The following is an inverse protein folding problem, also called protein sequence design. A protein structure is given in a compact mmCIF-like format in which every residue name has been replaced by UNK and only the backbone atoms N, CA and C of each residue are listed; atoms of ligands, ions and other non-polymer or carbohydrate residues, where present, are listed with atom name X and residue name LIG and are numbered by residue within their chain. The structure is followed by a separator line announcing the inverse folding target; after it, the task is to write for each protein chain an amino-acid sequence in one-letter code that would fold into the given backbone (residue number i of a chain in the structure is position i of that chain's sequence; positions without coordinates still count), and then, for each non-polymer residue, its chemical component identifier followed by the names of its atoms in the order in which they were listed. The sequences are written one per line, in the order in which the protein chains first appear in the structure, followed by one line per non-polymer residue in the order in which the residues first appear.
data_IF_981055120622
#
_entry.id   IF_981055120622
#
_cell.length_a   1.000
_cell.length_b   1.000
_cell.length_c   1.000
_cell.angle_alpha   90.00
_cell.angle_beta   90.00
_cell.angle_gamma   90.00
#
_symmetry.space_group_name_H-M   'P 1'
#
loop_
_entity.id
_entity.type
_entity.pdbx_description
1 polymer ?
#
# COMPACT_ATOMS: atom_id res chain seq x y z
N UNK A 1 10.10 19.93 -10.23
CA UNK A 1 10.98 18.31 -10.52
C UNK A 1 9.62 17.81 -11.70
N UNK A 2 10.41 17.08 -12.65
CA UNK A 2 10.32 16.45 -13.65
C UNK A 2 9.20 15.57 -12.88
N UNK A 3 7.90 14.91 -13.37
CA UNK A 3 6.84 14.07 -13.30
C UNK A 3 7.31 12.73 -12.81
N UNK A 4 8.16 12.24 -13.05
CA UNK A 4 9.09 10.74 -12.92
C UNK A 4 9.96 10.97 -11.29
N UNK A 5 10.14 12.21 -10.89
CA UNK A 5 10.96 12.93 -10.04
C UNK A 5 10.05 12.70 -8.54
N UNK A 6 8.89 13.14 -9.05
CA UNK A 6 7.92 13.56 -8.35
C UNK A 6 7.07 11.87 -7.62
N UNK A 7 6.78 11.36 -8.04
CA UNK A 7 5.96 10.38 -8.03
C UNK A 7 7.43 8.94 -7.12
N UNK A 8 8.79 8.98 -7.23
CA UNK A 8 9.92 8.82 -6.76
C UNK A 8 9.95 9.43 -5.31
N UNK A 9 10.18 10.60 -5.67
CA UNK A 9 9.77 11.26 -4.18
C UNK A 9 8.78 10.96 -3.11
N UNK A 10 7.41 11.01 -3.75
CA UNK A 10 6.75 10.21 -2.69
C UNK A 10 6.63 8.72 -2.42
N UNK A 11 6.96 8.28 -3.69
CA UNK A 11 7.61 7.05 -3.08
C UNK A 11 8.47 6.59 -1.98
N UNK A 12 9.80 7.46 -2.06
CA UNK A 12 10.13 7.01 -0.87
C UNK A 12 9.73 7.74 0.59
N UNK A 13 8.69 8.78 0.44
CA UNK A 13 7.45 8.55 1.88
C UNK A 13 7.23 6.92 2.30
N UNK A 14 6.62 6.60 1.28
CA UNK A 14 5.68 5.57 1.56
C UNK A 14 6.98 4.04 1.73
N UNK A 15 8.74 4.43 1.50
CA UNK A 15 9.57 3.56 1.50
C UNK A 15 9.35 3.87 3.42
N UNK A 16 9.79 4.88 4.47
CA UNK A 16 9.56 5.30 5.46
C UNK A 16 8.62 5.02 6.37
N UNK A 17 7.52 4.80 5.62
CA UNK A 17 6.21 3.90 6.25
C UNK A 17 6.19 2.41 6.48
N UNK A 18 7.23 2.16 5.15
CA UNK A 18 7.13 0.44 5.47
C UNK A 18 8.37 0.26 6.33
N UNK A 19 9.35 0.78 6.30
CA UNK A 19 10.60 0.83 7.56
C UNK A 19 9.74 0.40 9.03
N UNK A 20 8.61 1.90 9.14
CA UNK A 20 8.32 2.04 10.34
C UNK A 20 7.67 0.62 10.48
N UNK A 21 6.89 0.07 9.59
CA UNK A 21 5.85 -1.37 9.60
C UNK A 21 6.89 -2.20 10.52
N UNK A 22 8.50 -2.77 9.75
CA UNK A 22 9.20 -3.30 9.38
C UNK A 22 9.60 -3.66 11.12
N UNK A 23 10.44 -2.18 11.93
CA UNK A 23 10.68 -2.04 12.62
C UNK A 23 9.60 -2.14 14.27
N UNK A 24 7.96 -2.17 13.68
CA UNK A 24 7.38 -2.38 14.84
C UNK A 24 6.62 -4.37 14.31
N UNK A 25 7.24 -5.30 13.77
CA UNK A 25 6.95 -6.09 13.79
C UNK A 25 5.55 -6.43 12.57
N UNK A 26 5.66 -5.95 11.46
CA UNK A 26 4.32 -5.73 10.89
C UNK A 26 4.64 -6.60 9.74
N UNK A 27 4.39 -6.85 8.53
CA UNK A 27 4.49 -6.72 7.43
C UNK A 27 4.35 -5.39 6.36
N UNK A 28 6.08 -5.17 5.76
CA UNK A 28 6.67 -4.15 5.49
C UNK A 28 5.58 -3.14 4.40
N UNK A 29 4.21 -2.61 4.77
CA UNK A 29 3.84 -1.99 3.93
C UNK A 29 3.74 -0.67 3.97
N UNK A 30 3.83 0.21 3.49
CA UNK A 30 3.69 1.77 3.53
C UNK A 30 3.09 2.68 2.64
N UNK A 31 2.42 3.86 3.23
CA UNK A 31 1.66 4.33 1.58
C UNK A 31 1.79 6.01 2.32
N UNK A 32 1.65 6.59 1.22
CA UNK A 32 0.96 8.00 1.26
C UNK A 32 -0.08 8.35 0.55
N UNK A 33 -0.78 9.21 1.15
CA UNK A 33 -2.12 9.83 0.11
C UNK A 33 -1.68 11.28 -0.08
N UNK A 34 -1.68 11.74 -1.42
CA UNK A 34 -0.80 13.09 -2.14
C UNK A 34 -2.19 13.90 -2.38
N UNK A 35 -2.63 14.90 -1.88
CA UNK A 35 -3.44 15.96 -3.04
C UNK A 35 -3.04 17.14 -2.93
N UNK A 36 -3.38 18.03 -4.21
CA UNK A 36 -2.82 19.36 -4.48
C UNK A 36 -1.24 19.26 -4.09
N UNK A 37 -0.32 18.27 -4.22
CA UNK A 37 1.24 18.43 -3.81
C UNK A 37 1.66 17.96 -2.28
N UNK A 38 0.25 18.00 -1.33
CA UNK A 38 0.32 17.75 -0.14
C UNK A 38 0.33 16.67 0.02
N UNK A 39 0.96 15.54 1.25
CA UNK A 39 0.27 14.88 1.56
C UNK A 39 -0.30 14.94 3.10
N UNK A 40 -1.89 14.27 2.97
CA UNK A 40 -2.95 14.45 3.56
C UNK A 40 -3.16 12.93 4.33
N UNK A 41 -2.60 12.04 4.29
CA UNK A 41 -2.25 10.92 5.18
C UNK A 41 -1.11 9.96 5.20
N UNK A 42 -0.36 9.64 5.98
CA UNK A 42 0.52 8.53 5.67
C UNK A 42 -0.20 7.61 6.69
N UNK A 43 0.63 6.22 6.08
CA UNK A 43 0.07 4.97 6.84
C UNK A 43 1.13 3.60 6.90
N UNK A 44 0.70 2.63 7.28
CA UNK A 44 1.38 1.39 7.24
C UNK A 44 0.54 0.28 7.90
N UNK A 45 0.77 -0.90 7.27
CA UNK A 45 0.52 -1.58 8.11
C UNK A 45 0.56 -2.03 9.68
N UNK A 46 -1.16 -1.91 10.35
CA UNK A 46 -1.58 -2.59 11.51
C UNK A 46 -1.75 -3.71 12.02
N UNK A 47 -1.82 -4.74 11.03
CA UNK A 47 -3.10 -5.70 11.18
C UNK A 47 -2.13 -6.88 12.96
N UNK A 48 -1.01 -6.85 13.07
CA UNK A 48 -0.56 -7.72 14.05
C UNK A 48 -1.26 -6.81 15.18
N UNK A 49 -0.48 -5.52 15.51
CA UNK A 49 -0.72 -4.22 16.67
C UNK A 49 -2.17 -4.15 16.78
N UNK A 50 -3.39 -3.67 16.22
CA UNK A 50 -4.53 -3.78 16.25
C UNK A 50 -5.46 -5.15 16.02
N UNK A 51 -4.75 -6.20 16.42
CA UNK A 51 -5.43 -7.39 15.99
C UNK A 51 -6.73 -7.42 14.87
N UNK A 52 -6.08 -7.00 14.06
CA UNK A 52 -7.20 -6.90 13.02
C UNK A 52 -6.99 -6.98 11.33
N UNK A 53 -7.32 -8.16 11.10
CA UNK A 53 -7.28 -8.27 9.61
C UNK A 53 -6.88 -7.37 8.27
N UNK A 54 -8.14 -5.96 8.50
CA UNK A 54 -8.51 -5.40 7.93
C UNK A 54 -7.20 -4.20 7.43
N UNK A 55 -6.00 -3.65 8.74
CA UNK A 55 -5.74 -2.62 9.02
C UNK A 55 -4.48 -3.08 8.30
N UNK A 56 -4.77 -2.66 7.02
CA UNK A 56 -3.45 -2.45 5.62
C UNK A 56 -3.25 -1.12 5.85
N UNK A 57 -1.80 -0.51 5.22
CA UNK A 57 -1.56 0.68 5.03
C UNK A 57 -2.73 1.29 4.37
N UNK A 58 -3.31 1.02 3.49
CA UNK A 58 -4.18 1.63 2.04
C UNK A 58 -5.31 2.02 3.59
N UNK A 59 -6.34 0.90 3.87
CA UNK A 59 -7.32 1.50 4.73
C UNK A 59 -7.20 1.53 6.32
N UNK A 60 -6.15 2.01 6.54
CA UNK A 60 -5.47 3.34 7.65
C UNK A 60 -5.60 4.46 7.46
N UNK A 61 -4.72 4.97 6.27
CA UNK A 61 -5.05 6.31 5.88
C UNK A 61 -6.51 6.53 5.41
N UNK A 62 -7.06 5.74 4.33
CA UNK A 62 -7.94 6.20 4.17
C UNK A 62 -9.31 6.04 5.61
N UNK A 63 -8.94 5.81 6.53
CA UNK A 63 -10.05 6.30 7.73
C UNK A 63 -9.55 7.57 8.39
N UNK A 64 -8.14 7.67 8.30
CA UNK A 64 -7.24 9.08 8.83
C UNK A 64 -8.48 9.93 7.67
N UNK A 65 -8.12 10.15 6.74
CA UNK A 65 -8.86 11.13 5.71
C UNK A 65 -10.36 11.14 5.83
N UNK A 66 -10.82 10.12 6.04
CA UNK A 66 -12.36 9.88 5.99
C UNK A 66 -13.04 10.64 7.78
N UNK A 67 -12.27 10.53 8.61
CA UNK A 67 -12.76 10.87 9.59
C UNK A 67 -12.13 12.12 10.09
N UNK A 68 -11.08 13.12 9.23
CA UNK A 68 -10.78 14.31 9.22
C UNK A 68 -11.80 15.19 8.63
N UNK A 69 -12.31 16.31 9.06
CA UNK A 69 -13.87 17.10 8.27
C UNK A 69 -12.84 18.20 7.26
N UNK A 70 -11.85 18.55 7.60
CA UNK A 70 -10.43 19.37 7.14
C UNK A 70 -10.52 18.90 5.76
N UNK A 71 -10.40 17.35 5.65
CA UNK A 71 -10.18 17.17 4.47
C UNK A 71 -10.54 16.35 3.67
N UNK A 72 -12.04 15.96 4.02
CA UNK A 72 -13.60 15.69 3.67
C UNK A 72 -14.50 16.90 4.18
N UNK A 73 -14.65 17.89 3.88
CA UNK A 73 -15.62 18.89 4.65
C UNK A 73 -17.19 18.57 4.18
N UNK A 74 -17.28 17.93 2.79
CA UNK A 74 -18.79 17.60 1.99
C UNK A 74 -18.55 16.43 2.15
N UNK A 75 -19.69 15.51 2.14
CA UNK A 75 -19.98 14.29 1.87
C UNK A 75 -20.39 14.28 0.29
N UNK A 76 -19.27 13.95 -0.24
CA UNK A 76 -19.50 13.58 -1.58
C UNK A 76 -19.54 11.50 -1.92
N UNK A 77 -20.16 11.53 -3.28
CA UNK A 77 -19.97 10.23 -3.74
C UNK A 77 -18.54 9.51 -3.83
N UNK A 78 -17.37 10.80 -4.27
CA UNK A 78 -16.00 10.27 -4.12
C UNK A 78 -14.51 11.33 -3.52
N UNK A 79 -14.83 11.18 -2.42
CA UNK A 79 -13.66 11.32 -1.59
C UNK A 79 -12.40 11.61 -1.90
N UNK A 80 -12.59 10.72 -2.83
CA UNK A 80 -10.36 10.59 -3.24
C UNK A 80 -10.21 10.58 -4.32
N UNK A 81 -11.55 11.39 -5.50
CA UNK A 81 -11.41 12.00 -6.59
C UNK A 81 -10.20 12.36 -7.57
N UNK A 82 -9.61 13.49 -6.49
CA UNK A 82 -8.57 14.01 -7.00
C UNK A 82 -7.28 14.17 -5.81
N UNK A 83 -7.12 12.34 -5.50
CA UNK A 83 -6.02 12.33 -4.38
C UNK A 83 -4.93 10.57 -5.22
N UNK A 84 -3.93 11.22 -5.01
CA UNK A 84 -2.88 9.79 -5.36
C UNK A 84 -2.77 9.09 -4.51
N UNK A 85 -2.81 7.88 -4.86
CA UNK A 85 -1.88 7.05 -3.51
C UNK A 85 -0.50 6.54 -4.04
N UNK A 86 -0.13 6.82 -3.38
CA UNK A 86 1.95 5.98 -3.69
C UNK A 86 1.75 4.80 -2.21
N UNK A 87 2.14 3.35 -2.75
CA UNK A 87 2.33 2.45 -1.69
C UNK A 87 3.27 1.41 -2.63
N UNK A 88 4.31 0.85 -1.16
CA UNK A 88 5.18 0.20 -1.34
C UNK A 88 5.13 -1.04 -2.03
N UNK A 89 3.97 -1.60 -1.78
CA UNK A 89 3.54 -3.06 -2.69
C UNK A 89 2.51 -3.02 -3.64
N UNK A 90 1.87 -3.40 -4.70
CA UNK A 90 0.45 -3.28 -5.28
C UNK A 90 -0.46 -3.65 -4.20
N UNK A 91 -1.47 -3.10 -4.22
CA UNK A 91 -2.83 -3.15 -3.22
C UNK A 91 -3.61 -4.48 -3.65
N UNK A 92 -3.46 -4.94 -2.23
CA UNK A 92 -4.18 -6.37 -2.76
C UNK A 92 -6.16 -6.42 -3.16
N UNK A 93 -6.36 -7.62 -3.33
CA UNK A 93 -8.22 -7.13 -3.67
C UNK A 93 -8.57 -6.38 -3.14
N UNK A 94 -8.97 -6.51 -1.41
CA UNK A 94 -9.25 -5.90 -0.67
C UNK A 94 -9.61 -4.06 -0.86
N UNK A 95 -7.56 -4.11 -0.82
CA UNK A 95 -8.03 -2.29 -0.91
C UNK A 95 -7.77 -1.52 -2.22
N UNK A 96 -7.38 -2.22 -3.10
CA UNK A 96 -7.83 -2.02 -4.25
C UNK A 96 -9.45 -2.01 -4.44
N UNK A 97 -10.13 -2.80 -3.71
CA UNK A 97 -11.93 -2.22 -4.11
C UNK A 97 -12.42 -1.12 -3.69
N UNK A 98 -11.54 -0.87 -2.21
CA UNK A 98 -12.24 -0.04 -1.19
C UNK A 98 -11.76 1.73 -2.46
N UNK A 99 -10.18 1.41 -2.11
CA UNK A 99 -10.36 2.42 -3.35
C UNK A 99 -10.88 2.71 -4.81
N UNK A 100 -11.31 1.92 -5.28
CA UNK A 100 -12.09 1.84 -6.57
C UNK A 100 -14.05 2.30 -5.94
N UNK A 101 -14.18 1.98 -5.24
CA UNK A 101 -15.53 2.59 -4.05
C UNK A 101 -15.52 3.93 -3.90
N UNK A 102 -14.47 4.36 -3.24
CA UNK A 102 -14.52 6.00 -2.87
C UNK A 102 -13.60 6.68 -3.94
N UNK A 103 -13.04 6.74 -5.56
CA UNK A 103 -13.11 6.87 -6.41
C UNK A 103 -11.60 7.54 -6.37
N UNK A 104 -11.09 6.71 -6.29
CA UNK A 104 -9.17 7.08 -6.17
C UNK A 104 -8.80 7.97 -7.97
N UNK A 105 -8.18 9.11 -7.83
CA UNK A 105 -7.74 8.87 -9.33
C UNK A 105 -6.40 8.38 -9.67
N UNK A 106 -5.53 7.97 -9.06
CA UNK A 106 -4.31 6.86 -9.82
C UNK A 106 -3.63 6.45 -8.35
N UNK A 107 -2.57 5.26 -8.68
CA UNK A 107 -2.06 4.58 -7.48
C UNK A 107 -0.89 4.29 -8.58
N UNK A 108 0.26 4.71 -7.51
CA UNK A 108 1.52 4.32 -7.96
C UNK A 108 1.86 3.09 -6.85
N UNK A 109 2.35 2.18 -7.43
CA UNK A 109 3.23 1.37 -6.71
C UNK A 109 4.87 0.60 -6.82
N UNK A 110 5.37 0.05 -5.44
CA UNK A 110 6.57 -0.40 -5.83
C UNK A 110 6.78 -1.18 -6.43
N UNK A 111 6.44 -2.82 -5.64
CA UNK A 111 7.00 -4.20 -6.19
C UNK A 111 5.00 -4.95 -6.49
N UNK A 112 5.02 -5.97 -7.27
CA UNK A 112 3.57 -6.58 -7.70
C UNK A 112 3.44 -7.11 -6.14
N UNK A 113 2.32 -7.43 -5.97
CA UNK A 113 1.61 -8.61 -5.06
C UNK A 113 1.49 -9.86 -6.03
N UNK A 114 2.01 -10.88 -6.32
CA UNK A 114 2.30 -12.09 -6.50
C UNK A 114 0.86 -13.26 -6.03
N UNK A 115 0.88 -12.79 -4.40
CA UNK A 115 -0.63 -13.57 -3.92
C UNK A 115 -1.71 -13.17 -3.87
N UNK A 116 -2.26 -11.61 -3.92
CA UNK A 116 -3.30 -11.08 -3.34
C UNK A 116 -3.84 -9.39 -4.35
N UNK A 117 -2.44 -9.61 -5.22
CA UNK A 117 -2.75 -8.20 -5.80
C UNK A 117 -3.50 -8.05 -6.59
N UNK A 118 -4.29 -6.94 -6.50
CA UNK A 118 -5.94 -6.35 -7.20
C UNK A 118 -5.51 -5.50 -7.91
N UNK A 119 -4.26 -5.24 -8.54
CA UNK A 119 -4.50 -4.20 -9.53
C UNK A 119 -3.58 -5.16 -10.78
N UNK A 120 -3.75 -6.42 -10.94
CA UNK A 120 -3.24 -6.99 -12.41
C UNK A 120 -2.76 -8.78 -11.88
N UNK A 121 -1.70 -8.66 -10.95
CA UNK A 121 -1.36 -9.38 -10.19
C UNK A 121 -1.72 -10.81 -9.85
N UNK A 122 -3.16 -10.25 -9.66
CA UNK A 122 -4.12 -11.92 -9.65
C UNK A 122 -5.44 -11.17 -10.07
N UNK A 123 -6.02 -10.21 -9.94
CA UNK A 123 -6.85 -10.02 -10.25
C UNK A 123 -6.80 -8.48 -10.56
N UNK A 124 -7.84 -7.56 -11.95
CA UNK A 124 -7.43 -6.73 -12.03
C UNK A 124 -9.14 -5.57 -11.31
N UNK A 125 -9.09 -5.42 -10.04
CA UNK A 125 -10.39 -5.05 -9.67
C UNK A 125 -10.29 -3.44 -9.92
N UNK A 126 -9.10 -2.72 -10.07
CA UNK A 126 -8.91 -1.55 -10.35
C UNK A 126 -9.28 -1.10 -12.25
N UNK A 127 -9.42 -2.23 -12.95
CA UNK A 127 -9.77 -2.07 -14.26
C UNK A 127 -10.34 -2.72 -15.20
N UNK A 128 -9.96 -4.29 -15.03
CA UNK A 128 -10.12 -5.64 -15.73
C UNK A 128 -11.50 -5.60 -15.55
N UNK A 129 -12.11 -5.72 -13.93
CA UNK A 129 -13.52 -6.21 -13.79
C UNK A 129 -14.64 -5.13 -14.08
N UNK A 130 -15.66 -5.27 -14.85
CA UNK A 130 -16.59 -4.22 -15.16
C UNK A 130 -17.24 -4.39 -13.79
N UNK A 131 -17.94 -2.78 -13.42
CA UNK A 131 -18.41 -2.49 -12.54
C UNK A 131 -20.06 -1.97 -12.37
N UNK A 132 -20.90 -1.75 -12.03
CA UNK A 132 -21.84 -1.07 -12.89
C UNK A 132 -22.36 -0.09 -11.77
N UNK A 133 -21.36 0.46 -10.57
CA UNK A 133 -21.42 1.64 -10.18
C UNK A 133 -20.16 2.76 -9.77
N UNK A 134 -18.60 1.85 -10.51
CA UNK A 134 -17.36 2.75 -9.31
C UNK A 134 -16.73 2.25 -11.02
N UNK A 135 -16.09 3.42 -11.67
CA UNK A 135 -14.96 3.51 -12.44
C UNK A 135 -13.87 3.31 -11.74
N UNK A 136 -13.15 2.81 -13.37
CA UNK A 136 -11.48 2.20 -13.23
C UNK A 136 -10.74 3.46 -12.97
N UNK A 137 -9.78 2.61 -12.39
CA UNK A 137 -8.44 3.53 -12.20
C UNK A 137 -7.10 3.33 -12.58
N UNK A 138 -6.16 4.02 -12.67
CA UNK A 138 -4.78 4.20 -13.11
C UNK A 138 -4.04 3.49 -12.25
N UNK A 139 -3.19 2.14 -11.79
CA UNK A 139 -2.42 2.25 -11.30
C UNK A 139 -1.20 1.22 -11.94
N UNK A 140 -0.13 1.80 -11.55
CA UNK A 140 1.60 2.22 -12.16
C UNK A 140 2.32 1.56 -11.11
N UNK A 141 2.88 0.50 -11.39
CA UNK A 141 4.23 -0.30 -10.86
C UNK A 141 5.49 0.32 -11.19
N UNK A 142 6.66 -0.46 -10.47
CA UNK A 142 8.19 -0.04 -10.53
C UNK A 142 8.99 0.65 -10.03
N UNK A 143 8.16 1.67 -8.81
CA UNK A 143 8.83 3.03 -8.17
C UNK A 143 9.05 2.32 -6.99
N UNK A 144 10.37 2.19 -6.66
CA UNK A 144 11.54 1.79 -5.64
C UNK A 144 10.66 0.56 -6.09
N UNK A 145 10.80 -1.00 -6.90
CA UNK A 145 10.81 -1.92 -6.54
C UNK A 145 11.59 -2.99 -6.33
N UNK A 146 13.02 -2.72 -6.30
CA UNK A 146 13.89 -3.16 -5.99
C UNK A 146 13.94 -3.06 -4.29
N UNK A 147 13.71 -1.67 -3.85
CA UNK A 147 13.48 -1.72 -2.13
C UNK A 147 12.69 -2.50 -1.50
N UNK A 148 11.13 -2.15 -2.07
CA UNK A 148 10.04 -2.98 -1.91
C UNK A 148 10.37 -4.32 -1.50
N UNK A 149 10.58 -4.92 -2.41
CA UNK A 149 10.93 -6.47 -2.54
C UNK A 149 12.17 -6.92 -1.64
N UNK A 150 13.02 -5.82 -1.17
CA UNK A 150 14.34 -6.30 -0.22
C UNK A 150 13.70 -6.03 0.79
N UNK A 151 12.77 -5.21 1.58
CA UNK A 151 12.08 -4.46 2.72
C UNK A 151 11.02 -6.05 2.96
N UNK A 152 10.30 -6.77 2.09
CA UNK A 152 9.45 -7.77 2.21
C UNK A 152 10.36 -8.89 2.19
N UNK A 153 11.56 -9.30 1.59
CA UNK A 153 12.51 -10.08 1.94
C UNK A 153 13.03 -10.38 3.64
N UNK A 154 13.63 -9.14 3.95
CA UNK A 154 13.95 -8.81 5.27
C UNK A 154 12.86 -9.65 6.35
N UNK A 155 11.80 -8.90 6.24
CA UNK A 155 10.56 -9.53 6.74
C UNK A 155 10.19 -10.80 7.01
N UNK A 156 10.11 -11.25 5.89
CA UNK A 156 10.05 -12.72 5.62
C UNK A 156 11.14 -13.72 6.35
N UNK A 157 12.57 -12.95 6.45
CA UNK A 157 13.53 -13.76 7.10
C UNK A 157 13.39 -13.49 8.43
N UNK A 158 12.54 -12.72 9.32
CA UNK A 158 12.17 -12.58 10.60
C UNK A 158 11.48 -13.90 11.04
N UNK A 159 12.16 -14.08 12.46
CA UNK A 159 11.17 -15.35 13.47
C UNK A 159 10.02 -14.55 13.18
N UNK A 160 8.60 -15.26 13.19
CA UNK A 160 7.52 -15.05 14.05
C UNK A 160 7.39 -15.27 15.41
N UNK A 161 8.08 -14.49 16.32
CA UNK A 161 8.01 -14.33 17.93
C UNK A 161 6.76 -14.74 18.32
N UNK A 162 5.47 -14.04 17.78
CA UNK A 162 4.07 -14.47 18.74
C UNK A 162 3.32 -15.65 17.97
N UNK A 163 4.14 -16.63 17.38
CA UNK A 163 3.88 -17.88 16.86
C UNK A 163 3.93 -18.96 18.20
N UNK A 164 2.77 -19.35 18.28
CA UNK A 164 2.88 -20.49 19.68
C UNK A 164 3.98 -21.59 19.95
N UNK A 165 4.52 -21.69 18.64
CA UNK A 165 6.26 -22.58 18.11
C UNK A 165 6.68 -21.90 16.92
N UNK A 166 7.55 -21.29 17.29
CA UNK A 166 8.85 -20.19 16.63
C UNK A 166 9.35 -21.72 15.86
N UNK A 167 8.74 -21.71 14.77
CA UNK A 167 9.79 -22.54 14.10
C UNK A 167 11.05 -21.78 13.40
N UNK A 168 12.25 -22.37 13.64
CA UNK A 168 13.63 -22.04 13.64
C UNK A 168 13.56 -21.81 12.24
N UNK A 169 13.90 -20.33 11.50
CA UNK A 169 13.79 -20.47 9.89
C UNK A 169 14.93 -20.53 9.43
N UNK A 170 15.90 -21.40 10.25
CA UNK A 170 17.69 -20.97 9.95
C UNK A 170 17.99 -21.59 8.43
N UNK A 171 17.34 -21.86 7.43
CA UNK A 171 17.84 -22.22 6.19
C UNK A 171 17.56 -21.07 5.27
N UNK A 172 16.53 -19.71 5.49
CA UNK A 172 16.52 -18.91 4.42
C UNK A 172 17.68 -17.77 4.63
N UNK A 173 18.52 -17.74 3.38
CA UNK A 173 18.91 -17.17 2.80
C UNK A 173 18.86 -15.61 2.22
N UNK A 174 19.02 -14.42 2.81
CA UNK A 174 18.40 -13.57 1.95
C UNK A 174 19.14 -13.64 0.36
N UNK A 175 17.96 -13.76 -0.67
CA UNK A 175 18.67 -13.30 -1.64
C UNK A 175 18.69 -12.03 -2.01
N UNK A 176 19.53 -10.89 -2.24
CA UNK A 176 20.05 -9.83 -2.71
C UNK A 176 19.67 -9.69 -4.35
N UNK A 177 19.70 -10.90 -5.65
CA UNK A 177 19.56 -10.58 -6.93
C UNK A 177 17.66 -10.74 -7.27
N UNK A 178 17.45 -9.72 -7.49
CA UNK A 178 15.88 -9.04 -7.96
C UNK A 178 15.80 -9.56 -9.55
N UNK A 179 15.27 -11.05 -9.61
CA UNK A 179 14.90 -11.17 -11.08
C UNK A 179 13.24 -11.06 -11.56
#
# INVERSE_FOLDING_TARGET
MNTMDTHLYWMQEAMTMAEEALVAGEVPVGCVFVRDEKVIAKARNRTNQLRNATRHAELEAIDEILSDKTLTPQVVKYPLSTTTLYVTVEPCIMCASALRQLGIREVFYGCGNERFGGCGSVLGVNSDLEHPAHPAYNAIGGYCREDAIMILRRFYLTENTNAPVPKLKTNRVLKTEIS
#
